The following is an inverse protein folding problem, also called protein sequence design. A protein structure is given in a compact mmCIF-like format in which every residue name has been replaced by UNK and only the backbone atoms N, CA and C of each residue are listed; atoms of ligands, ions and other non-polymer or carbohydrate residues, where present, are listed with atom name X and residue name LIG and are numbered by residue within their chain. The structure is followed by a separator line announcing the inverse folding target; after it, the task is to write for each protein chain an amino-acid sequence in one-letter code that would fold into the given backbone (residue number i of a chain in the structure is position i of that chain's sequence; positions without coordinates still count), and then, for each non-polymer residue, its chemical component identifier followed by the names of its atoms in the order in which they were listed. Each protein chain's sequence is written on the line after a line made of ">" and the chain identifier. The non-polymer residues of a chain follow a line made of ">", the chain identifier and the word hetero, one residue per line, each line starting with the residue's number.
data_IF_653752123759
#
_entry.id   IF_653752123759
#
_cell.length_a   1.000
_cell.length_b   1.000
_cell.length_c   1.000
_cell.angle_alpha   90.00
_cell.angle_beta   90.00
_cell.angle_gamma   90.00
#
_symmetry.space_group_name_H-M   'P 1'
#
loop_
_entity.id
_entity.type
_entity.pdbx_description
1 polymer ?
#
# COMPACT_ATOMS: atom_id res chain seq x y z
N UNK A 1 9.51 38.67 11.45
CA UNK A 1 8.65 37.54 12.35
C UNK A 1 8.90 36.35 11.58
N UNK A 2 8.99 35.07 11.94
CA UNK A 2 8.44 34.07 11.33
C UNK A 2 7.26 34.29 10.74
N UNK A 3 6.65 33.37 10.09
CA UNK A 3 5.00 33.34 9.29
C UNK A 3 5.18 32.19 9.76
N UNK A 4 5.78 31.80 10.55
CA UNK A 4 4.93 30.18 11.36
C UNK A 4 5.19 30.86 13.10
N UNK A 5 3.81 30.32 13.41
CA UNK A 5 4.01 29.72 15.24
C UNK A 5 3.96 28.66 15.88
N UNK A 6 4.70 28.37 16.61
CA UNK A 6 5.32 27.49 17.80
C UNK A 6 3.82 26.62 18.05
N UNK A 7 3.60 25.34 18.16
CA UNK A 7 3.00 24.34 18.70
C UNK A 7 3.62 23.32 19.43
N UNK A 8 2.60 23.30 20.02
CA UNK A 8 2.98 22.15 21.28
C UNK A 8 2.86 20.49 21.05
N UNK A 9 3.62 19.77 21.32
CA UNK A 9 4.03 18.48 21.07
C UNK A 9 3.40 17.75 22.35
N UNK A 10 2.17 17.04 21.89
CA UNK A 10 1.85 15.99 23.08
C UNK A 10 1.29 14.58 22.46
N UNK A 11 1.31 13.59 23.35
CA UNK A 11 0.58 12.18 22.90
C UNK A 11 -0.48 12.16 21.56
N UNK A 12 -0.13 11.14 20.89
CA UNK A 12 -1.18 11.03 19.55
C UNK A 12 -0.98 12.36 18.69
N UNK A 13 0.44 12.91 18.51
CA UNK A 13 0.64 15.01 17.76
C UNK A 13 -0.07 14.32 16.54
N UNK A 14 -0.12 13.57 15.94
CA UNK A 14 -0.37 13.59 14.15
C UNK A 14 -2.15 13.35 14.80
N UNK A 15 -2.80 13.62 15.56
CA UNK A 15 -4.29 13.82 15.27
C UNK A 15 -4.34 15.20 16.47
N UNK A 16 -3.84 15.32 17.45
CA UNK A 16 -3.91 16.81 18.50
C UNK A 16 -3.04 17.70 18.05
N UNK A 17 -1.52 17.37 17.50
CA UNK A 17 -0.47 18.90 17.50
C UNK A 17 -0.34 18.92 15.75
N UNK A 18 -0.76 18.03 14.24
CA UNK A 18 -0.92 18.00 13.20
C UNK A 18 -2.22 18.14 12.23
N UNK A 19 -2.10 18.78 11.39
CA UNK A 19 -2.90 18.65 10.07
C UNK A 19 -2.65 17.05 8.86
N UNK A 20 -2.19 16.22 9.45
CA UNK A 20 -1.20 15.27 8.85
C UNK A 20 -2.30 14.84 8.29
N UNK A 21 -2.28 14.34 6.75
CA UNK A 21 -3.35 13.56 5.91
C UNK A 21 -3.07 12.21 5.92
N UNK A 22 -4.09 11.50 6.80
CA UNK A 22 -3.93 9.99 6.24
C UNK A 22 -5.14 9.09 5.67
N UNK A 23 -4.30 8.03 5.08
CA UNK A 23 -5.13 7.29 4.82
C UNK A 23 -6.44 6.69 5.82
N UNK A 24 -7.58 5.92 5.35
CA UNK A 24 -8.43 5.36 5.69
C UNK A 24 -8.37 3.89 4.80
N UNK A 25 -7.79 3.10 5.93
CA UNK A 25 -7.84 1.39 5.54
C UNK A 25 -8.36 0.77 6.92
N UNK A 26 -9.27 -0.65 6.27
CA UNK A 26 -9.41 -1.21 7.15
C UNK A 26 -8.64 -2.74 7.06
N UNK A 27 -8.20 -2.59 8.44
CA UNK A 27 -7.35 -3.65 8.48
C UNK A 27 -8.03 -5.40 8.57
N UNK A 28 -7.76 -6.16 7.77
CA UNK A 28 -8.85 -7.58 7.92
C UNK A 28 -7.60 -8.01 8.76
N UNK A 29 -7.99 -9.26 9.57
CA UNK A 29 -7.36 -9.96 10.63
C UNK A 29 -7.95 -11.24 11.19
N UNK A 30 -7.51 -12.33 11.36
CA UNK A 30 -7.77 -13.52 11.75
C UNK A 30 -8.10 -13.60 13.53
N UNK A 31 -9.01 -13.88 13.97
CA UNK A 31 -9.47 -14.15 15.32
C UNK A 31 -9.33 -15.25 15.39
N UNK A 32 -9.39 -15.54 16.90
CA UNK A 32 -8.65 -16.84 17.76
C UNK A 32 -9.75 -18.06 17.31
N UNK A 33 -11.24 -17.49 16.72
CA UNK A 33 -12.15 -18.52 16.81
C UNK A 33 -11.90 -18.23 14.98
N UNK A 34 -11.20 -17.86 13.98
CA UNK A 34 -10.92 -18.36 13.14
C UNK A 34 -11.77 -17.21 11.98
N UNK A 35 -12.62 -16.26 12.65
CA UNK A 35 -13.39 -15.59 12.06
C UNK A 35 -12.69 -14.77 11.32
N UNK A 36 -12.35 -13.77 10.52
CA UNK A 36 -11.98 -12.42 10.38
C UNK A 36 -12.60 -11.56 10.62
N UNK A 37 -11.74 -10.70 11.74
CA UNK A 37 -11.93 -9.14 12.71
C UNK A 37 -11.61 -7.92 11.78
N UNK A 38 -12.08 -6.84 11.56
CA UNK A 38 -11.98 -5.85 10.91
C UNK A 38 -11.95 -5.03 11.72
N UNK A 39 -10.78 -3.63 11.62
CA UNK A 39 -10.38 -2.39 12.54
C UNK A 39 -10.04 -1.64 11.47
N UNK A 40 -10.47 -0.36 11.98
CA UNK A 40 -10.03 1.24 11.14
C UNK A 40 -8.82 1.41 11.78
N UNK A 41 -7.98 1.80 10.70
CA UNK A 41 -6.54 2.32 10.83
C UNK A 41 -6.22 3.38 9.30
N UNK A 42 -5.36 4.41 10.59
CA UNK A 42 -5.26 5.74 9.37
C UNK A 42 -3.29 5.75 9.70
N UNK A 43 -2.51 4.91 10.47
CA UNK A 43 -1.27 4.86 10.44
C UNK A 43 -0.74 3.86 9.87
N UNK A 44 -1.22 3.55 8.71
CA UNK A 44 -0.61 2.81 7.70
C UNK A 44 0.06 2.96 6.51
N UNK A 45 1.75 2.91 6.79
CA UNK A 45 2.24 3.74 5.63
C UNK A 45 3.14 2.85 4.25
N UNK A 46 3.57 3.21 3.69
CA UNK A 46 4.85 2.40 2.58
C UNK A 46 5.88 2.22 3.81
N UNK A 47 6.79 1.16 3.50
CA UNK A 47 7.82 0.80 4.71
C UNK A 47 8.61 1.03 3.31
N UNK A 48 9.31 -0.26 2.96
CA UNK A 48 10.04 -0.40 1.88
C UNK A 48 9.77 0.21 0.04
N UNK A 49 10.39 0.87 -0.28
CA UNK A 49 9.87 1.65 -1.70
C UNK A 49 10.85 1.08 -2.77
N UNK A 50 12.14 1.03 -2.49
CA UNK A 50 12.77 0.41 -3.88
C UNK A 50 13.94 -0.53 -3.23
N UNK A 51 15.36 -1.20 -4.35
CA UNK A 51 15.84 -2.49 -4.12
C UNK A 51 16.03 -3.03 -3.02
N UNK A 52 14.59 -3.66 -2.35
CA UNK A 52 14.85 -4.69 -1.72
C UNK A 52 13.99 -6.42 -2.69
N UNK A 53 14.05 -7.55 -2.22
CA UNK A 53 13.72 -8.41 -2.77
C UNK A 53 12.10 -8.31 -2.27
N UNK A 54 11.36 -7.64 -1.50
CA UNK A 54 10.31 -6.99 -1.01
C UNK A 54 9.72 -6.49 -0.71
N UNK A 55 8.33 -5.96 -0.65
CA UNK A 55 7.46 -4.33 -0.55
C UNK A 55 6.89 -4.55 0.69
N UNK A 56 6.92 -3.67 1.80
CA UNK A 56 6.17 -4.23 2.86
C UNK A 56 5.67 -2.47 3.45
N UNK A 57 4.46 -2.41 4.25
CA UNK A 57 3.36 -1.67 4.49
C UNK A 57 4.32 -1.40 6.27
N UNK A 58 4.09 -0.50 6.71
CA UNK A 58 4.21 0.01 8.11
C UNK A 58 2.57 0.24 8.64
N UNK A 59 2.29 -0.51 9.97
CA UNK A 59 1.37 -0.58 10.42
C UNK A 59 1.24 -0.09 12.19
N UNK A 60 0.96 0.78 12.30
CA UNK A 60 1.05 1.42 13.48
C UNK A 60 -0.23 1.36 14.77
N UNK A 61 -0.19 0.37 15.90
CA UNK A 61 -1.50 0.62 15.96
C UNK A 61 -1.26 0.68 17.78
N UNK A 62 -2.68 0.12 18.80
CA UNK A 62 -2.39 0.35 20.14
C UNK A 62 -2.42 -1.27 19.91
N UNK A 63 -1.21 -1.75 20.76
CA UNK A 63 -1.22 -3.18 20.57
C UNK A 63 -2.09 -3.84 21.95
N UNK A 64 -3.01 -2.97 22.57
CA UNK A 64 -4.37 -4.09 23.25
C UNK A 64 -5.49 -3.91 22.08
N UNK A 65 -5.48 -3.55 20.84
CA UNK A 65 -6.37 -3.53 19.97
C UNK A 65 -6.32 -5.16 19.31
N UNK A 66 -7.68 -5.61 18.73
CA UNK A 66 -7.92 -7.24 18.72
C UNK A 66 -6.88 -7.26 17.35
N UNK A 67 -6.70 -6.26 16.24
CA UNK A 67 -6.04 -6.36 15.07
C UNK A 67 -4.21 -6.56 15.78
N UNK A 68 -4.05 -6.03 16.50
CA UNK A 68 -2.76 -6.38 17.06
C UNK A 68 -2.42 -7.72 17.93
N UNK A 69 -3.12 -8.18 18.27
CA UNK A 69 -3.52 -9.51 19.00
C UNK A 69 -3.19 -10.59 18.10
N UNK A 70 -4.67 -10.18 17.18
CA UNK A 70 -4.52 -11.36 15.70
C UNK A 70 -3.40 -10.92 15.01
N UNK A 71 -2.72 -10.25 14.89
CA UNK A 71 -1.32 -9.98 14.01
C UNK A 71 -0.43 -10.85 14.99
N UNK A 72 -0.13 -10.42 16.03
CA UNK A 72 0.82 -11.22 17.04
C UNK A 72 0.82 -12.63 17.20
N UNK A 73 -0.11 -13.06 16.56
CA UNK A 73 -1.26 -15.04 16.62
C UNK A 73 -0.90 -15.44 14.99
N UNK A 74 -1.72 -14.88 14.22
CA UNK A 74 -1.63 -15.53 13.01
C UNK A 74 -0.84 -14.45 12.37
N UNK A 75 0.03 -14.08 11.97
CA UNK A 75 1.06 -13.11 11.33
C UNK A 75 0.04 -12.31 10.52
N UNK A 76 -1.18 -12.26 9.65
CA UNK A 76 -1.44 -12.09 8.65
C UNK A 76 -2.58 -11.21 8.61
N UNK A 77 -2.68 -10.19 7.75
CA UNK A 77 -3.53 -8.91 7.67
C UNK A 77 -4.08 -8.77 6.20
N UNK A 78 -4.96 -8.50 5.70
CA UNK A 78 -5.63 -7.47 5.38
C UNK A 78 -5.17 -6.05 5.18
N UNK A 79 -5.13 -5.41 4.43
CA UNK A 79 -4.80 -3.82 4.17
C UNK A 79 -6.17 -3.33 3.27
N UNK A 80 -7.56 -3.08 3.49
CA UNK A 80 -8.65 -2.53 2.51
C UNK A 80 -8.58 -1.23 2.71
N UNK A 81 -8.40 -0.70 1.01
CA UNK A 81 -8.72 0.36 1.27
C UNK A 81 -9.98 1.07 0.27
N UNK A 82 -10.40 1.56 1.98
CA UNK A 82 -11.87 2.13 1.02
C UNK A 82 -12.25 3.32 0.80
N UNK A 83 -13.44 3.37 -0.64
CA UNK A 83 -13.31 4.64 -1.14
C UNK A 83 -14.25 6.00 -0.02
N UNK A 84 -14.44 7.43 -0.60
CA UNK A 84 -15.15 8.32 0.07
C UNK A 84 -16.59 8.09 -0.23
N UNK A 85 -17.19 7.05 0.70
CA UNK A 85 -18.61 6.84 0.74
C UNK A 85 -18.88 6.90 2.13
N UNK A 86 -20.40 7.93 2.32
CA UNK A 86 -20.53 8.19 3.83
C UNK A 86 -20.36 7.31 5.34
N UNK A 87 -21.54 5.78 4.15
CA UNK A 87 -22.22 4.63 4.75
C UNK A 87 -21.20 4.00 5.01
N UNK A 88 -20.09 3.62 4.15
CA UNK A 88 -18.49 2.94 4.60
C UNK A 88 -17.78 3.69 5.75
N UNK A 89 -17.71 5.23 5.77
CA UNK A 89 -16.79 5.79 6.51
C UNK A 89 -17.21 5.83 7.86
N UNK A 90 -18.66 5.98 8.46
CA UNK A 90 -19.27 5.50 9.91
C UNK A 90 -19.14 4.32 9.82
N UNK A 91 -19.29 3.27 9.01
CA UNK A 91 -18.91 2.26 9.66
C UNK A 91 -17.56 1.78 10.07
N UNK A 92 -16.36 2.07 9.73
CA UNK A 92 -15.35 2.69 9.50
C UNK A 92 -14.61 3.33 10.98
N UNK A 93 -15.87 4.11 10.99
CA UNK A 93 -15.49 4.94 12.58
C UNK A 93 -16.09 3.88 13.62
N UNK A 94 -17.49 3.48 13.69
CA UNK A 94 -17.79 1.89 14.31
C UNK A 94 -16.93 0.99 14.46
N UNK A 95 -16.39 0.62 13.11
CA UNK A 95 -15.44 -0.54 13.50
C UNK A 95 -14.01 -0.10 13.92
N UNK A 96 -13.61 1.11 14.17
CA UNK A 96 -12.32 1.78 14.86
C UNK A 96 -12.80 1.98 16.56
N UNK A 97 -13.97 1.47 17.26
CA UNK A 97 -13.94 1.63 18.72
C UNK A 97 -13.58 0.39 19.39
N UNK A 98 -12.80 0.93 20.36
CA UNK A 98 -11.95 -1.03 20.95
C UNK A 98 -12.93 -0.98 22.11
N UNK A 99 -12.55 -1.69 22.71
CA UNK A 99 -13.72 -2.99 23.71
C UNK A 99 -14.86 -3.75 23.18
N UNK A 100 -14.90 -4.01 21.65
CA UNK A 100 -15.62 -5.07 21.47
C UNK A 100 -14.70 -6.42 20.91
N UNK A 101 -15.96 -7.52 21.23
CA UNK A 101 -15.22 -8.85 20.70
C UNK A 101 -15.32 -8.73 19.07
N UNK A 102 -14.47 -9.71 18.60
CA UNK A 102 -14.71 -9.74 17.37
C UNK A 102 -16.00 -9.97 16.77
N UNK A 103 -16.87 -10.98 17.64
CA UNK A 103 -18.34 -11.32 16.86
C UNK A 103 -19.30 -10.25 17.34
N UNK A 104 -18.98 -9.41 18.38
CA UNK A 104 -20.08 -8.13 18.74
C UNK A 104 -19.42 -7.36 17.64
N UNK A 105 -18.44 -6.82 17.30
CA UNK A 105 -18.26 -6.22 16.26
C UNK A 105 -18.21 -6.68 15.02
N UNK A 106 -18.04 -7.92 14.74
CA UNK A 106 -18.88 -8.26 13.04
C UNK A 106 -19.94 -8.38 12.76
N UNK A 107 -21.01 -8.63 13.80
CA UNK A 107 -22.25 -8.76 13.85
C UNK A 107 -23.29 -7.94 12.48
N UNK A 108 -23.26 -6.60 12.57
CA UNK A 108 -23.83 -5.90 11.70
C UNK A 108 -23.05 -5.07 10.51
N UNK A 109 -21.65 -6.02 10.43
CA UNK A 109 -20.60 -5.16 9.77
C UNK A 109 -21.72 -5.04 8.37
N UNK A 110 -21.42 -3.92 7.91
CA UNK A 110 -21.84 -3.23 6.51
C UNK A 110 -20.76 -3.76 5.21
N UNK A 111 -19.82 -4.51 5.27
CA UNK A 111 -18.79 -4.78 4.56
C UNK A 111 -19.32 -5.89 4.02
N UNK A 112 -19.12 -6.32 2.65
CA UNK A 112 -18.85 -7.57 2.01
C UNK A 112 -17.35 -8.06 2.19
N UNK A 113 -17.46 -9.37 3.33
CA UNK A 113 -16.35 -10.06 3.16
C UNK A 113 -16.29 -11.14 2.20
N UNK A 114 -15.06 -11.36 1.51
CA UNK A 114 -14.96 -12.37 0.01
C UNK A 114 -13.34 -12.85 0.26
N UNK A 115 -13.00 -14.10 0.04
CA UNK A 115 -11.63 -14.66 -0.05
C UNK A 115 -10.49 -14.44 -1.08
N UNK A 116 -9.25 -13.66 -0.69
CA UNK A 116 -8.36 -13.42 -1.53
C UNK A 116 -7.69 -13.99 -2.21
N UNK A 117 -6.32 -13.91 -2.58
CA UNK A 117 -5.68 -15.04 -3.71
C UNK A 117 -4.59 -15.10 -3.09
N UNK A 118 -4.42 -14.89 -1.89
CA UNK A 118 -3.43 -15.31 -1.45
C UNK A 118 -3.25 -16.51 -0.67
N UNK A 119 -2.05 -17.37 -0.96
CA UNK A 119 -2.22 -18.70 -0.24
C UNK A 119 -2.47 -18.62 1.28
N UNK A 120 -2.66 -19.96 1.56
CA UNK A 120 -2.99 -20.34 3.18
C UNK A 120 -3.86 -19.99 3.95
N UNK A 121 -3.84 -20.27 4.96
CA UNK A 121 -4.88 -19.37 5.79
C UNK A 121 -5.41 -17.89 5.79
N UNK A 122 -6.05 -17.13 5.74
CA UNK A 122 -5.84 -15.72 5.21
C UNK A 122 -7.42 -14.94 5.96
N UNK A 123 -6.99 -13.53 6.66
CA UNK A 123 -8.68 -13.27 6.63
C UNK A 123 -8.96 -12.69 5.31
N UNK A 124 -10.48 -12.81 5.54
CA UNK A 124 -11.16 -11.91 4.25
C UNK A 124 -10.84 -10.58 3.61
N UNK A 125 -11.55 -11.06 2.65
CA UNK A 125 -10.70 -9.01 1.72
C UNK A 125 -11.89 -8.36 1.92
N UNK A 126 -12.26 -7.12 1.76
CA UNK A 126 -13.73 -6.25 2.01
C UNK A 126 -13.63 -5.86 0.26
N UNK A 127 -15.04 -6.44 -0.16
CA UNK A 127 -15.42 -6.34 -1.52
C UNK A 127 -15.92 -4.78 -2.01
N UNK A 128 -15.74 -3.84 -1.40
CA UNK A 128 -16.05 -2.66 -1.60
C UNK A 128 -15.03 -1.85 -1.30
N UNK A 129 -14.01 -2.43 -1.49
CA UNK A 129 -12.32 -1.44 -1.13
C UNK A 129 -12.11 -1.47 -3.08
N UNK A 130 -11.41 -0.22 -3.05
CA UNK A 130 -11.04 0.10 -4.25
C UNK A 130 -9.56 -0.69 -4.68
N UNK A 131 -8.50 -0.83 -3.26
CA UNK A 131 -7.67 -1.52 -3.37
C UNK A 131 -7.28 -2.51 -1.99
N UNK A 132 -6.91 -3.59 -2.24
CA UNK A 132 -6.61 -4.51 -1.41
C UNK A 132 -5.02 -5.23 -1.16
N UNK A 133 -4.21 -5.00 -0.05
CA UNK A 133 -2.83 -5.48 0.34
C UNK A 133 -3.30 -6.66 1.05
N UNK A 134 -2.53 -7.99 0.62
CA UNK A 134 -2.82 -9.38 1.52
C UNK A 134 -1.71 -9.65 2.06
N UNK A 135 -1.06 -9.45 3.02
CA UNK A 135 0.11 -9.42 4.08
C UNK A 135 0.32 -10.20 5.38
N UNK A 136 1.90 -10.44 4.88
CA UNK A 136 2.04 -11.36 6.45
C UNK A 136 3.31 -11.09 7.13
N UNK A 137 2.60 -10.35 8.43
CA UNK A 137 3.78 -9.38 9.53
C UNK A 137 5.19 -10.51 9.43
N UNK A 138 6.36 -9.69 9.34
CA UNK A 138 7.45 -10.34 9.14
C UNK A 138 8.22 -9.96 10.13
N UNK A 139 7.89 -10.92 11.55
CA UNK A 139 8.45 -10.92 12.93
C UNK A 139 10.12 -11.70 12.89
N UNK A 140 10.45 -11.76 11.56
CA UNK A 140 12.04 -12.13 11.93
C UNK A 140 12.79 -11.10 12.05
N UNK A 141 12.53 -9.50 11.70
CA UNK A 141 12.65 -8.58 11.78
C UNK A 141 12.62 -8.20 13.01
N UNK A 142 14.07 -7.41 14.35
CA UNK A 142 13.86 -7.08 15.41
C UNK A 142 14.07 -8.10 16.60
N UNK A 143 13.88 -9.47 15.46
CA UNK A 143 13.58 -11.08 16.81
C UNK A 143 11.77 -10.33 17.10
N UNK A 144 11.33 -9.80 16.57
CA UNK A 144 9.77 -9.57 17.04
C UNK A 144 8.89 -10.56 17.46
N UNK A 145 9.17 -11.83 16.91
CA UNK A 145 8.79 -13.42 16.58
C UNK A 145 8.60 -13.47 18.62
N UNK A 146 9.11 -12.92 19.29
CA UNK A 146 8.97 -13.07 20.42
C UNK A 146 7.98 -12.17 21.15
N UNK A 147 7.28 -11.29 20.61
CA UNK A 147 6.22 -10.90 21.40
C UNK A 147 5.03 -11.36 20.96
N UNK A 148 4.45 -11.66 21.90
CA UNK A 148 2.94 -12.74 21.80
C UNK A 148 1.62 -12.26 21.89
N UNK A 149 0.56 -12.47 21.93
CA UNK A 149 -0.43 -12.36 22.22
C UNK A 149 -1.01 -12.25 23.67
N UNK A 150 -2.28 -11.56 24.28
CA UNK A 150 -2.54 -11.96 25.69
C UNK A 150 -2.01 -10.48 26.66
N UNK A 151 -1.30 -9.16 26.23
CA UNK A 151 -1.31 -8.18 27.42
C UNK A 151 -2.46 -7.11 26.45
N UNK A 152 -3.59 -6.97 27.37
CA UNK A 152 -4.40 -5.38 27.08
C UNK A 152 -4.00 -4.63 27.99
N UNK A 153 -3.69 -4.52 29.07
CA UNK A 153 -2.83 -3.23 29.88
C UNK A 153 -1.97 -2.78 29.67
N UNK A 154 -1.44 -3.12 28.55
CA UNK A 154 -0.17 -2.92 28.22
C UNK A 154 0.95 -4.01 28.28
N UNK A 155 1.97 -3.71 27.97
CA UNK A 155 2.92 -4.64 27.71
C UNK A 155 4.60 -4.08 28.82
N UNK A 156 5.08 -4.91 29.60
CA UNK A 156 6.31 -4.03 30.45
C UNK A 156 7.43 -4.58 29.56
N UNK A 157 8.58 -4.22 29.40
CA UNK A 157 10.15 -3.96 28.86
C UNK A 157 10.69 -5.09 28.54
N UNK A 158 11.84 -5.19 27.81
CA UNK A 158 12.24 -4.50 27.00
C UNK A 158 11.00 -3.76 25.86
N UNK A 159 11.15 -2.76 25.16
CA UNK A 159 10.03 -2.64 24.20
C UNK A 159 11.17 -3.04 22.62
N UNK A 160 10.98 -3.13 21.62
CA UNK A 160 11.20 -3.43 20.20
C UNK A 160 11.25 -1.61 19.72
N UNK A 161 12.25 -1.43 18.93
CA UNK A 161 12.68 0.23 18.02
C UNK A 161 11.45 0.20 16.90
N UNK A 162 11.37 -0.75 16.23
CA UNK A 162 10.75 -0.42 14.93
C UNK A 162 9.62 -1.39 14.47
N UNK A 163 9.65 -2.88 14.95
CA UNK A 163 8.84 -4.03 14.67
C UNK A 163 8.52 -4.87 16.01
N UNK A 164 7.27 -4.86 16.13
CA UNK A 164 6.87 -5.92 17.16
C UNK A 164 6.10 -4.92 18.31
N UNK A 165 6.48 -5.11 19.38
CA UNK A 165 5.90 -3.80 21.16
C UNK A 165 7.14 -2.69 21.04
N UNK A 166 6.49 -2.12 20.84
CA UNK A 166 7.37 -0.72 20.49
C UNK A 166 6.96 0.15 21.38
N UNK A 167 6.29 0.28 22.34
CA UNK A 167 6.02 1.09 23.62
C UNK A 167 5.38 0.22 24.39
N UNK A 168 4.73 0.65 25.83
CA UNK A 168 3.44 0.01 26.46
C UNK A 168 2.61 -0.29 25.93
N UNK A 169 2.25 0.66 25.31
CA UNK A 169 0.75 0.71 24.63
C UNK A 169 0.56 0.34 23.05
N UNK A 170 1.80 0.59 22.54
CA UNK A 170 1.82 0.53 20.67
C UNK A 170 2.62 -0.80 20.63
N UNK A 171 2.53 -1.07 19.33
CA UNK A 171 3.06 -2.31 18.60
C UNK A 171 3.15 -1.53 16.79
N UNK A 172 3.95 -1.71 16.16
CA UNK A 172 4.66 -1.47 14.84
C UNK A 172 4.80 -3.30 13.89
N UNK A 173 3.71 -2.68 13.21
CA UNK A 173 4.02 -4.34 12.43
C UNK A 173 4.16 -3.92 11.01
N UNK A 174 5.86 -4.59 10.51
CA UNK A 174 6.07 -4.82 8.90
C UNK A 174 5.79 -5.31 8.51
N UNK A 175 4.58 -4.95 7.63
CA UNK A 175 3.60 -5.99 6.82
C UNK A 175 4.13 -6.35 5.51
N UNK A 176 5.14 -7.36 4.97
CA UNK A 176 4.89 -7.94 3.31
C UNK A 176 4.13 -7.93 2.81
N UNK A 177 3.82 -7.15 2.09
CA UNK A 177 2.63 -7.54 0.85
C UNK A 177 3.26 -8.72 -0.03
N UNK A 178 2.18 -10.18 0.27
CA UNK A 178 2.25 -10.94 -0.60
C UNK A 178 1.26 -10.86 -1.94
N UNK A 179 0.27 -10.60 -2.10
CA UNK A 179 -0.37 -9.81 -3.18
C UNK A 179 -0.92 -8.49 -3.31
N UNK A 180 -1.35 -7.76 -4.03
CA UNK A 180 -2.19 -6.26 -4.40
C UNK A 180 -3.33 -6.76 -5.50
N UNK A 181 -4.49 -6.46 -5.09
CA UNK A 181 -5.67 -6.68 -5.50
C UNK A 181 -6.38 -5.33 -5.76
N UNK A 182 -6.63 -5.10 -6.97
CA UNK A 182 -7.45 -3.74 -7.51
C UNK A 182 -8.62 -4.08 -8.33
N UNK A 183 -9.36 -2.68 -8.18
CA UNK A 183 -11.02 -3.05 -9.16
C UNK A 183 -10.33 -2.32 -10.43
N UNK A 184 -10.63 -3.65 -11.59
CA UNK A 184 -10.53 -3.68 -12.54
C UNK A 184 -10.18 -2.23 -13.64
N UNK A 185 -10.78 -0.97 -13.01
CA UNK A 185 -10.69 -0.30 -13.52
C UNK A 185 -10.13 0.79 -13.01
N UNK A 186 -9.21 0.55 -11.93
CA UNK A 186 -8.20 1.40 -11.40
C UNK A 186 -6.84 0.10 -12.01
N UNK A 187 -7.04 -0.92 -11.78
CA UNK A 187 -6.20 -1.66 -12.88
C UNK A 187 -5.46 -1.07 -14.07
N UNK A 188 -6.45 -0.81 -15.14
CA UNK A 188 -6.32 -0.26 -16.15
C UNK A 188 -5.99 0.93 -16.10
N UNK A 189 -6.39 1.90 -15.10
CA UNK A 189 -5.86 3.29 -15.32
C UNK A 189 -4.11 3.05 -14.92
N UNK A 190 -3.34 2.37 -13.84
CA UNK A 190 -2.15 2.12 -13.75
C UNK A 190 -1.48 1.80 -15.19
N UNK A 191 -2.33 0.59 -15.69
CA UNK A 191 -1.49 -0.39 -16.65
C UNK A 191 -1.81 0.48 -18.05
N UNK A 192 -2.87 1.31 -18.04
CA UNK A 192 -3.05 1.27 -19.58
C UNK A 192 -2.50 3.38 -20.22
N UNK A 193 -2.38 4.21 -18.73
CA UNK A 193 -1.66 5.15 -18.34
C UNK A 193 -3.08 5.77 -17.53
N UNK A 194 -2.40 6.89 -16.77
CA UNK A 194 -3.29 7.97 -15.70
C UNK A 194 -3.99 9.03 -16.43
N UNK A 195 -5.06 9.22 -16.26
CA UNK A 195 -6.12 10.24 -16.17
C UNK A 195 -7.17 10.24 -14.92
N UNK A 196 -6.91 11.37 -14.53
CA UNK A 196 -7.75 12.27 -13.62
C UNK A 196 -8.72 11.76 -13.34
N UNK A 197 -9.71 11.06 -14.63
CA UNK A 197 -11.09 10.66 -14.24
C UNK A 197 -10.82 8.87 -13.50
N UNK A 198 -9.64 8.46 -13.67
CA UNK A 198 -9.18 6.98 -13.32
C UNK A 198 -8.96 7.08 -12.00
N UNK A 199 -8.53 7.79 -11.40
CA UNK A 199 -8.45 7.77 -9.59
C UNK A 199 -9.21 7.63 -8.94
N UNK A 200 -9.41 6.75 -7.61
CA UNK A 200 -10.63 5.99 -7.23
C UNK A 200 -10.95 7.28 -6.13
N UNK A 201 -12.09 7.44 -5.70
CA UNK A 201 -12.47 8.41 -5.15
C UNK A 201 -12.06 7.92 -3.35
N UNK A 202 -10.40 8.54 -3.22
CA UNK A 202 -9.92 8.42 -1.82
C UNK A 202 -10.26 9.02 -0.95
N UNK A 203 -10.81 9.35 0.31
CA UNK A 203 -10.75 10.23 0.97
C UNK A 203 -9.58 10.13 1.89
N UNK A 204 -9.63 11.77 2.55
CA UNK A 204 -8.46 11.92 3.59
C UNK A 204 -8.53 11.92 4.65
N UNK A 205 -8.37 11.32 5.88
CA UNK A 205 -8.39 10.95 7.28
C UNK A 205 -7.63 12.26 8.00
N UNK A 206 -8.56 13.13 8.94
CA UNK A 206 -7.46 13.93 9.70
C UNK A 206 -7.72 13.50 10.94
N UNK A 207 -8.84 12.16 11.33
CA UNK A 207 -8.61 11.18 12.57
C UNK A 207 -9.76 12.43 13.72
N UNK A 208 -9.46 11.75 14.70
CA UNK A 208 -10.46 12.08 15.97
C UNK A 208 -9.58 13.46 16.72
N UNK A 209 -10.25 14.42 16.40
CA UNK A 209 -9.76 15.60 16.81
C UNK A 209 -10.06 16.66 18.16
N UNK A 210 -11.69 16.37 17.82
CA UNK A 210 -12.17 17.48 19.19
C UNK A 210 -13.29 16.57 20.18
N UNK A 211 -12.81 15.20 20.49
CA UNK A 211 -13.28 13.87 21.42
C UNK A 211 -14.33 14.12 21.13
N UNK A 212 -15.49 14.03 19.76
CA UNK A 212 -16.51 13.55 19.67
C UNK A 212 -16.69 13.29 18.05
N UNK A 213 -15.72 14.01 17.18
CA UNK A 213 -16.07 13.60 15.84
C UNK A 213 -14.31 13.51 15.09
N UNK A 214 -14.80 12.16 14.71
CA UNK A 214 -13.86 11.47 13.23
C UNK A 214 -14.04 12.40 12.50
N UNK A 215 -13.13 13.20 11.47
CA UNK A 215 -13.10 14.21 10.57
C UNK A 215 -12.56 14.38 9.36
N UNK A 216 -13.07 13.47 8.19
CA UNK A 216 -12.54 13.18 7.11
C UNK A 216 -12.84 14.15 5.94
N UNK A 217 -12.20 14.32 4.82
CA UNK A 217 -12.22 15.10 3.31
C UNK A 217 -12.56 14.25 2.92
N UNK A 218 -13.67 14.49 1.74
CA UNK A 218 -14.27 14.09 0.25
C UNK A 218 -12.67 14.17 -0.45
N UNK A 219 -13.06 13.28 -1.75
CA UNK A 219 -11.74 13.16 -2.35
C UNK A 219 -12.26 14.35 -3.59
N UNK A 220 -10.90 15.04 -3.71
CA UNK A 220 -11.50 16.10 -5.13
C UNK A 220 -10.17 15.31 -6.16
N UNK A 221 -10.71 15.49 -7.32
CA UNK A 221 -10.22 14.95 -8.42
C UNK A 221 -8.97 15.76 -8.75
N UNK A 222 -7.63 14.66 -8.92
CA UNK A 222 -6.48 15.29 -8.86
C UNK A 222 -6.43 16.10 -10.08
N UNK A 223 -5.23 16.66 -10.26
CA UNK A 223 -5.05 17.64 -11.39
C UNK A 223 -2.81 17.03 -11.86
N UNK A 224 -3.15 17.11 -12.95
CA UNK A 224 -1.71 16.65 -13.28
C UNK A 224 -0.99 18.03 -13.21
N UNK A 225 0.32 17.75 -12.80
CA UNK A 225 1.42 19.17 -13.08
C UNK A 225 2.22 18.41 -13.69
N UNK A 226 2.89 19.12 -15.07
CA UNK A 226 4.00 18.91 -16.25
C UNK A 226 5.45 18.91 -15.28
N UNK A 227 6.18 17.59 -15.52
CA UNK A 227 7.08 17.88 -14.92
C UNK A 227 8.26 18.40 -16.26
N UNK A 228 9.21 19.65 -15.52
CA UNK A 228 10.29 19.68 -16.79
C UNK A 228 11.39 18.71 -17.19
N UNK A 229 11.05 17.97 -18.31
CA UNK A 229 11.65 17.20 -19.28
C UNK A 229 13.29 18.03 -19.00
N UNK A 230 14.58 17.42 -18.59
CA UNK A 230 15.94 17.53 -19.26
C UNK A 230 15.82 16.59 -20.55
N UNK A 231 16.22 17.47 -21.48
CA UNK A 231 17.00 16.31 -22.94
C UNK A 231 17.65 15.55 -22.60
N UNK A 232 17.04 14.25 -22.54
CA UNK A 232 18.46 13.06 -22.72
C UNK A 232 18.63 12.93 -21.68
N UNK A 233 17.46 12.35 -20.96
CA UNK A 233 17.47 11.69 -19.61
C UNK A 233 17.79 10.14 -19.79
N UNK A 234 18.39 9.81 -19.61
CA UNK A 234 18.26 8.34 -19.40
C UNK A 234 17.48 7.55 -18.02
N UNK A 235 17.76 8.30 -17.18
CA UNK A 235 17.42 8.16 -16.09
C UNK A 235 15.67 8.12 -16.17
N UNK A 236 15.42 9.28 -16.59
CA UNK A 236 13.47 9.08 -17.45
C UNK A 236 13.90 7.70 -17.94
N UNK A 237 14.00 7.33 -18.24
CA UNK A 237 13.33 5.95 -19.55
C UNK A 237 13.99 4.34 -18.65
N UNK A 238 15.13 4.98 -17.80
CA UNK A 238 14.96 3.79 -17.34
C UNK A 238 14.16 3.57 -16.17
N UNK A 239 13.38 4.53 -15.60
CA UNK A 239 12.39 4.60 -14.63
C UNK A 239 10.85 4.17 -15.06
N UNK A 240 10.91 4.37 -16.55
CA UNK A 240 9.82 3.36 -17.11
C UNK A 240 10.23 2.27 -18.00
N UNK A 241 10.75 1.75 -17.78
CA UNK A 241 11.80 0.41 -18.03
C UNK A 241 11.64 -0.18 -17.02
N UNK A 242 12.07 0.02 -15.47
CA UNK A 242 11.80 -1.02 -14.67
C UNK A 242 10.26 -0.98 -14.07
N UNK A 243 9.26 -0.15 -14.53
CA UNK A 243 7.95 -0.36 -13.91
C UNK A 243 7.08 -1.07 -15.45
N UNK A 244 7.66 -1.60 -16.27
CA UNK A 244 7.05 -1.63 -17.57
C UNK A 244 6.84 -3.48 -17.16
N UNK A 245 8.05 -4.33 -16.29
CA UNK A 245 7.23 -6.11 -16.14
C UNK A 245 8.54 -6.01 -15.49
N UNK A 246 8.32 -6.79 -14.37
CA UNK A 246 8.77 -7.41 -13.17
C UNK A 246 9.80 -8.45 -13.59
N UNK A 247 9.65 -9.32 -14.84
CA UNK A 247 10.47 -10.56 -14.95
C UNK A 247 11.80 -9.82 -16.07
N UNK A 248 11.37 -8.58 -17.11
CA UNK A 248 12.27 -8.32 -18.14
C UNK A 248 12.91 -6.84 -17.98
N UNK A 249 14.17 -7.06 -17.45
CA UNK A 249 14.94 -5.88 -17.19
C UNK A 249 15.69 -5.06 -18.75
N UNK A 250 16.14 -3.75 -18.24
CA UNK A 250 16.64 -3.36 -19.61
C UNK A 250 17.98 -2.42 -18.83
N UNK A 251 18.96 -2.90 -19.65
CA UNK A 251 20.77 -2.42 -19.39
C UNK A 251 20.48 -0.63 -19.20
N UNK A 252 21.61 -0.16 -18.28
CA UNK A 252 21.35 1.68 -18.69
C UNK A 252 21.78 2.19 -19.99
N UNK A 253 22.70 1.03 -20.46
CA UNK A 253 23.30 1.35 -21.99
C UNK A 253 22.15 1.49 -22.76
N UNK A 254 21.51 0.36 -22.72
CA UNK A 254 20.22 0.21 -23.74
C UNK A 254 19.01 0.97 -23.37
N UNK A 255 18.46 1.90 -22.30
CA UNK A 255 18.13 2.75 -21.89
C UNK A 255 18.49 4.46 -22.36
N UNK A 256 19.88 4.26 -22.45
CA UNK A 256 20.35 5.24 -23.69
C UNK A 256 19.99 5.47 -24.65
N UNK A 257 19.85 4.45 -25.18
CA UNK A 257 19.67 4.69 -27.05
C UNK A 257 17.98 5.03 -27.16
N UNK A 258 17.38 4.17 -25.94
CA UNK A 258 15.84 5.00 -26.24
C UNK A 258 15.45 6.48 -26.17
N UNK A 259 16.54 7.28 -25.33
CA UNK A 259 15.97 8.80 -24.89
C UNK A 259 15.45 9.53 -26.16
N UNK A 260 15.70 9.31 -27.27
CA UNK A 260 15.12 9.95 -28.57
C UNK A 260 13.57 9.44 -28.60
N UNK A 261 12.98 8.79 -27.56
CA UNK A 261 11.63 8.47 -27.84
C UNK A 261 10.56 9.19 -27.52
N UNK A 262 9.75 9.91 -28.26
CA UNK A 262 9.11 10.93 -27.67
C UNK A 262 8.15 10.90 -26.32
N UNK A 263 8.23 11.05 -25.52
CA UNK A 263 7.61 10.66 -24.07
C UNK A 263 6.15 10.09 -23.73
N UNK A 264 5.38 10.49 -25.24
CA UNK A 264 3.78 9.92 -25.37
C UNK A 264 3.75 8.71 -25.85
N UNK A 265 4.97 8.21 -26.56
CA UNK A 265 5.61 6.70 -26.69
C UNK A 265 5.88 5.77 -26.52
N UNK A 266 7.16 6.33 -25.59
CA UNK A 266 7.94 5.77 -24.80
C UNK A 266 7.33 4.36 -23.90
N UNK A 267 6.01 4.16 -23.14
CA UNK A 267 5.57 3.18 -22.65
C UNK A 267 5.24 2.29 -23.77
N UNK A 268 4.72 2.66 -24.49
CA UNK A 268 4.29 1.66 -25.75
C UNK A 268 5.18 1.07 -26.48
N UNK A 269 6.11 1.68 -26.86
CA UNK A 269 7.53 1.62 -27.81
C UNK A 269 8.33 0.42 -26.44
N UNK A 270 8.37 0.62 -25.10
CA UNK A 270 8.71 -0.60 -23.44
C UNK A 270 8.10 -1.37 -23.65
N UNK A 271 6.82 -1.67 -23.78
CA UNK A 271 5.97 -2.46 -23.76
C UNK A 271 6.32 -3.73 -24.89
N UNK A 272 6.06 -3.24 -26.18
CA UNK A 272 6.09 -4.14 -27.36
C UNK A 272 7.90 -4.62 -27.61
N UNK A 273 9.03 -4.08 -27.16
CA UNK A 273 9.89 -4.60 -26.57
C UNK A 273 10.49 -5.83 -25.35
N UNK A 274 9.45 -5.35 -24.62
CA UNK A 274 9.13 -6.58 -23.41
C UNK A 274 8.55 -7.56 -24.18
N UNK A 275 7.27 -7.66 -25.33
CA UNK A 275 6.72 -9.11 -25.76
C UNK A 275 7.57 -9.49 -26.42
N UNK A 276 8.08 -8.83 -27.41
CA UNK A 276 9.26 -9.59 -28.18
C UNK A 276 10.19 -10.23 -27.54
N UNK A 277 11.08 -9.66 -26.56
CA UNK A 277 11.97 -10.36 -25.14
C UNK A 277 11.42 -11.83 -24.36
N UNK A 278 10.06 -11.50 -24.39
CA UNK A 278 9.85 -12.86 -23.84
C UNK A 278 9.20 -13.74 -24.63
N UNK A 279 9.28 -13.41 -26.04
CA UNK A 279 8.71 -14.78 -27.10
C UNK A 279 10.38 -15.16 -27.67
N UNK A 280 11.19 -14.36 -27.17
CA UNK A 280 12.69 -14.64 -27.33
C UNK A 280 13.64 -15.35 -26.40
N UNK A 281 12.84 -15.35 -25.69
CA UNK A 281 13.10 -16.41 -24.22
C UNK A 281 14.13 -15.05 -23.33
N UNK A 282 14.19 -13.73 -23.92
CA UNK A 282 15.60 -12.31 -23.20
C UNK A 282 14.53 -12.46 -21.97
N UNK A 283 15.58 -12.21 -21.05
CA UNK A 283 15.41 -11.54 -19.61
C UNK A 283 15.87 -10.46 -19.69
N UNK A 284 16.83 -10.17 -20.35
CA UNK A 284 17.94 -8.57 -19.96
C UNK A 284 18.44 -8.03 -20.90
N UNK A 285 17.37 -7.38 -21.40
CA UNK A 285 17.21 -6.16 -22.41
C UNK A 285 18.54 -5.43 -22.51
N UNK A 286 19.52 -5.50 -22.91
CA UNK A 286 20.81 -4.70 -23.32
C UNK A 286 21.15 -3.85 -24.81
N UNK A 287 22.21 -3.56 -25.13
CA UNK A 287 22.54 -2.68 -25.81
C UNK A 287 22.45 -4.09 -27.70
N UNK A 288 22.73 -4.72 -27.53
CA UNK A 288 23.19 -6.01 -28.57
C UNK A 288 21.41 -6.76 -28.58
N UNK A 289 20.40 -7.10 -27.43
CA UNK A 289 19.07 -7.67 -27.42
C UNK A 289 18.60 -6.36 -27.94
N UNK A 290 18.38 -5.20 -27.88
CA UNK A 290 18.21 -4.14 -28.16
C UNK A 290 17.92 -3.62 -29.91
N UNK A 291 19.09 -4.34 -30.18
CA UNK A 291 19.58 -4.33 -31.93
C UNK A 291 18.68 -5.60 -32.48
N UNK A 292 18.29 -6.73 -31.81
CA UNK A 292 17.55 -7.83 -32.28
C UNK A 292 15.97 -7.32 -32.20
N UNK A 293 15.68 -6.88 -31.57
CA UNK A 293 13.98 -6.29 -30.99
C UNK A 293 14.03 -5.65 -31.87
N UNK A 294 14.57 -4.38 -32.01
CA UNK A 294 14.32 -3.60 -33.43
C UNK A 294 14.69 -3.74 -34.51
N UNK A 295 15.06 -4.88 -34.51
CA UNK A 295 15.08 -5.47 -36.50
C UNK A 295 13.97 -6.05 -36.84
N UNK A 296 13.58 -7.31 -35.54
CA UNK A 296 11.95 -7.31 -35.33
C UNK A 296 10.71 -6.79 -35.49
N UNK A 297 10.75 -5.77 -35.23
CA UNK A 297 9.87 -4.64 -34.83
C UNK A 297 9.86 -3.52 -36.39
N UNK A 298 11.04 -3.90 -37.10
CA UNK A 298 10.99 -3.31 -38.65
C UNK A 298 10.58 -4.06 -39.33
N UNK A 299 10.28 -5.37 -39.49
CA UNK A 299 9.88 -6.30 -39.93
C UNK A 299 8.29 -6.31 -39.94
N UNK A 300 8.15 -6.88 -38.49
CA UNK A 300 6.43 -6.39 -38.51
C UNK A 300 5.70 -5.16 -39.21
N UNK A 301 6.58 -4.50 -39.30
CA UNK A 301 6.18 -3.11 -40.03
C UNK A 301 6.02 -3.04 -41.13
N UNK A 302 6.48 -3.89 -42.12
CA UNK A 302 6.46 -4.14 -43.19
C UNK A 302 4.88 -5.09 -44.10
#
# INVERSE_FOLDING_TARGET
>A
MSSFKDLRIVDNFYQTSSFFPMPTVLVGTIAENGKTNLGSYSLCFPYYIAGKDRYAMLLECRNSSNTAQNILRSKKASLNFITDDRKYFREAVRLGFPGDTTDEKMKDCLFTLEDGIASGERPKVVAEAFQVFECTWNDTLEDAYLDKPGCLEGYEPPYRNFNGITSKFGAHFILNIDKILIKPRYYDTIINGVKASGFPPVPVDYGYRDSTNFWCSRFKKPFPEKIQAKEGDAMSVRYAAERIDPDVKFTDGACAKLTKIPRVFLKAALQQMVDIAKEEGITLIDEAALTVINDKRRKEKK
#
